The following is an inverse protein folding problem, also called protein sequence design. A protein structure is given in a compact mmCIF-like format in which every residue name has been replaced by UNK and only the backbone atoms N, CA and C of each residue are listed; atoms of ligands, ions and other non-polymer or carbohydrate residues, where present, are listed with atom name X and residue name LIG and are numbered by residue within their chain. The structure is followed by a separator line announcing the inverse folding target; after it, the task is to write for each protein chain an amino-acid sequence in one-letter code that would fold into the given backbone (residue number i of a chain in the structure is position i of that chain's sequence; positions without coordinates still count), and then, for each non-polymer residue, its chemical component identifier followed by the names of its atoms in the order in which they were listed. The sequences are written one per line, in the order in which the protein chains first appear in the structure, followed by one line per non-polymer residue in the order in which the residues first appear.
data_IF_425815012343
#
_entry.id   IF_425815012343
#
_cell.length_a   1.000
_cell.length_b   1.000
_cell.length_c   1.000
_cell.angle_alpha   90.00
_cell.angle_beta   90.00
_cell.angle_gamma   90.00
#
_symmetry.space_group_name_H-M   'P 1'
#
loop_
_entity.id
_entity.type
_entity.pdbx_description
1 polymer ?
#
# COMPACT_ATOMS: atom_id res chain seq x y z
N UNK A 1 24.14 0.63 22.55
CA UNK A 1 23.12 0.92 21.37
C UNK A 1 22.83 1.00 19.88
N UNK A 2 22.75 0.90 19.09
CA UNK A 2 23.14 0.66 17.81
C UNK A 2 23.25 1.94 17.18
N UNK A 3 23.79 2.55 16.83
CA UNK A 3 23.84 3.92 16.15
C UNK A 3 24.21 3.57 15.01
N UNK A 4 23.37 3.90 13.64
CA UNK A 4 23.51 4.18 12.46
C UNK A 4 24.45 2.65 11.52
N UNK A 5 24.35 1.50 12.37
CA UNK A 5 24.89 0.49 11.54
C UNK A 5 24.89 -0.98 11.81
N UNK A 6 23.84 -0.95 13.21
CA UNK A 6 23.66 -2.39 13.71
C UNK A 6 22.35 -2.57 13.14
N UNK A 7 21.83 -3.95 13.29
CA UNK A 7 20.33 -4.64 13.31
C UNK A 7 18.97 -3.20 13.97
N UNK A 8 18.04 -3.07 13.48
CA UNK A 8 17.10 -2.54 14.19
C UNK A 8 16.46 -3.40 15.08
N UNK A 9 16.59 -3.00 16.45
CA UNK A 9 15.37 -3.55 17.42
C UNK A 9 14.07 -4.30 17.29
N UNK A 10 13.27 -5.00 17.80
CA UNK A 10 12.10 -4.98 17.25
C UNK A 10 10.93 -4.15 18.22
N UNK A 11 11.26 -3.47 18.56
CA UNK A 11 10.25 -1.91 19.03
C UNK A 11 10.64 -0.89 18.14
N UNK A 12 11.74 -0.71 17.23
CA UNK A 12 12.33 0.22 16.27
C UNK A 12 11.56 -0.32 15.14
N UNK A 13 11.42 -1.81 14.86
CA UNK A 13 10.84 -2.39 13.37
C UNK A 13 9.10 -2.15 13.60
N UNK A 14 8.79 -1.86 14.57
CA UNK A 14 7.17 -2.02 14.99
C UNK A 14 6.63 -0.39 14.84
N UNK A 15 7.58 0.48 15.02
CA UNK A 15 7.74 1.89 14.92
C UNK A 15 7.41 2.19 13.41
N UNK A 16 8.75 1.46 13.07
CA UNK A 16 8.94 1.76 11.34
C UNK A 16 7.25 1.40 10.52
N UNK A 17 7.28 1.03 10.95
CA UNK A 17 6.32 -0.03 10.25
C UNK A 17 4.55 0.56 10.20
N UNK A 18 4.89 1.33 11.10
CA UNK A 18 3.88 2.55 11.20
C UNK A 18 3.15 3.60 10.76
N UNK A 19 4.74 3.85 9.70
CA UNK A 19 4.96 5.25 8.97
C UNK A 19 4.50 4.78 7.41
N UNK A 20 3.73 5.65 6.74
CA UNK A 20 3.76 6.09 5.31
C UNK A 20 4.68 5.98 4.61
N UNK A 21 5.57 6.24 5.17
CA UNK A 21 7.06 6.36 4.32
C UNK A 21 7.80 4.61 3.98
N UNK A 22 7.15 4.17 4.71
CA UNK A 22 7.79 2.87 4.97
C UNK A 22 6.65 1.66 4.27
N UNK A 23 7.65 0.78 3.43
CA UNK A 23 6.36 -0.39 2.72
C UNK A 23 6.96 -1.32 3.44
N UNK A 24 8.39 -1.65 4.06
CA UNK A 24 8.60 -2.69 4.72
C UNK A 24 9.99 -3.09 5.43
N UNK A 25 10.07 -3.51 6.74
CA UNK A 25 11.04 -3.24 7.45
C UNK A 25 11.72 -4.82 8.06
N UNK A 26 12.61 -5.02 7.93
CA UNK A 26 13.88 -6.02 8.33
C UNK A 26 14.40 -5.46 9.36
N UNK A 27 14.68 -6.36 10.30
CA UNK A 27 15.77 -6.01 11.00
C UNK A 27 17.60 -5.22 10.56
N UNK A 28 17.27 -5.78 8.98
CA UNK A 28 18.89 -4.89 8.72
C UNK A 28 18.51 -4.01 6.93
N UNK A 29 16.86 -4.04 6.74
CA UNK A 29 16.68 -3.17 5.89
C UNK A 29 15.31 -2.75 5.97
N UNK A 30 15.25 -1.19 5.32
CA UNK A 30 13.81 -0.83 4.76
C UNK A 30 13.80 -0.27 4.03
N UNK A 31 12.42 -0.88 3.28
CA UNK A 31 11.87 -0.77 1.86
C UNK A 31 10.93 0.52 1.61
N UNK A 32 11.29 1.62 1.93
CA UNK A 32 10.92 2.73 1.38
C UNK A 32 9.02 2.80 0.78
N UNK A 33 8.43 3.36 1.08
CA UNK A 33 7.19 3.41 -0.53
C UNK A 33 7.37 4.42 -1.39
N UNK A 34 7.11 3.60 -2.70
CA UNK A 34 7.35 4.52 -3.49
C UNK A 34 6.52 5.74 -3.58
N UNK A 35 5.33 6.20 -2.67
CA UNK A 35 4.71 7.59 -3.32
C UNK A 35 5.85 8.47 -2.10
N UNK A 36 6.53 8.00 -0.84
CA UNK A 36 7.71 8.78 -0.22
C UNK A 36 9.05 8.56 -1.52
N UNK A 37 9.31 8.00 -1.82
CA UNK A 37 10.55 8.13 -2.64
C UNK A 37 10.34 9.17 -4.18
N UNK A 38 9.31 9.12 -4.24
CA UNK A 38 8.32 10.48 -5.42
C UNK A 38 8.95 11.67 -4.71
N UNK A 39 7.90 11.69 -3.36
CA UNK A 39 7.80 13.17 -2.90
C UNK A 39 8.97 13.62 -2.48
N UNK A 40 10.00 12.96 -1.64
CA UNK A 40 11.37 13.05 -1.44
C UNK A 40 12.19 13.58 -2.54
N UNK A 41 11.60 13.05 -3.86
CA UNK A 41 12.99 13.21 -4.64
C UNK A 41 12.28 14.93 -5.31
N UNK A 42 10.72 15.15 -5.61
CA UNK A 42 10.14 16.17 -5.91
C UNK A 42 10.83 17.39 -5.18
N UNK A 43 10.62 16.69 -3.50
CA UNK A 43 11.20 18.41 -2.78
C UNK A 43 12.83 18.11 -2.74
N UNK A 44 13.66 17.70 -2.94
CA UNK A 44 15.06 17.36 -2.99
C UNK A 44 15.15 18.53 -3.58
N UNK A 45 14.46 18.20 -5.24
CA UNK A 45 15.42 19.17 -6.27
C UNK A 45 14.34 20.37 -6.17
N UNK A 46 13.12 20.74 -5.37
CA UNK A 46 13.42 22.45 -5.14
C UNK A 46 14.10 22.81 -4.06
N UNK A 47 14.80 21.89 -3.62
CA UNK A 47 16.32 22.26 -2.70
C UNK A 47 15.98 22.29 -1.21
N UNK A 48 14.79 21.47 -0.83
CA UNK A 48 14.94 20.91 0.39
C UNK A 48 16.02 20.20 0.90
N UNK A 49 16.20 19.98 1.79
CA UNK A 49 17.08 19.22 2.80
C UNK A 49 16.65 17.65 3.29
N UNK A 50 17.40 16.26 2.45
CA UNK A 50 17.37 15.04 2.48
C UNK A 50 16.71 15.00 3.92
N UNK A 51 17.47 15.57 5.06
CA UNK A 51 17.71 15.22 6.45
C UNK A 51 16.30 15.51 6.87
N UNK A 52 15.32 16.75 6.67
CA UNK A 52 14.66 18.10 6.76
C UNK A 52 13.51 16.66 6.56
N UNK A 53 13.39 16.53 5.04
CA UNK A 53 12.17 15.92 4.60
C UNK A 53 11.98 14.24 5.62
N UNK A 54 12.99 13.34 5.81
CA UNK A 54 13.51 12.08 6.53
C UNK A 54 13.24 12.49 7.43
N UNK A 55 13.19 13.48 8.94
CA UNK A 55 12.87 13.69 10.03
C UNK A 55 10.96 14.53 9.63
N UNK A 56 10.77 14.97 8.71
CA UNK A 56 9.42 15.14 8.76
C UNK A 56 8.32 13.72 8.19
N UNK A 57 9.02 12.58 7.63
CA UNK A 57 8.31 11.35 8.06
C UNK A 57 8.41 10.60 8.62
N UNK A 58 9.43 11.24 10.01
CA UNK A 58 9.25 10.20 11.05
C UNK A 58 10.23 9.73 11.11
N UNK A 59 11.31 9.65 10.30
CA UNK A 59 12.57 9.27 10.26
C UNK A 59 13.96 9.44 10.41
N UNK A 60 14.17 9.87 11.54
CA UNK A 60 15.17 10.99 12.02
C UNK A 60 16.76 10.24 11.33
N UNK A 61 17.67 11.04 11.32
CA UNK A 61 18.61 10.98 11.08
C UNK A 61 19.76 9.95 11.72
N UNK A 62 19.62 9.80 13.04
CA UNK A 62 20.26 9.27 14.40
C UNK A 62 19.73 7.86 14.26
N UNK A 63 18.16 7.56 13.76
CA UNK A 63 17.47 6.23 13.49
C UNK A 63 18.22 5.54 12.03
N UNK A 64 17.47 6.08 10.99
CA UNK A 64 18.22 5.40 10.04
C UNK A 64 19.75 5.87 9.50
N UNK A 65 20.50 6.63 10.14
CA UNK A 65 21.63 6.87 9.58
C UNK A 65 21.73 8.28 8.69
N UNK A 66 22.68 9.50 8.65
CA UNK A 66 22.90 10.40 8.05
C UNK A 66 23.36 9.98 6.15
N UNK A 67 24.63 9.22 6.10
CA UNK A 67 24.89 8.70 5.21
C UNK A 67 24.05 7.58 4.18
N UNK A 68 23.23 6.70 4.84
CA UNK A 68 22.35 6.33 4.39
C UNK A 68 21.07 7.12 3.63
N UNK A 69 20.66 8.23 4.58
CA UNK A 69 19.49 9.01 3.57
C UNK A 69 20.17 10.04 2.46
N UNK A 70 21.42 10.45 2.55
CA UNK A 70 22.34 11.27 1.45
C UNK A 70 21.90 9.83 -0.11
N UNK A 71 22.73 9.00 0.06
CA UNK A 71 22.82 7.70 -0.42
C UNK A 71 21.52 6.98 -1.11
N UNK A 72 20.10 6.78 -0.47
CA UNK A 72 19.21 6.66 -0.75
C UNK A 72 18.39 7.80 -1.46
N UNK A 73 18.68 9.59 -1.44
CA UNK A 73 18.03 10.18 -1.86
C UNK A 73 18.99 10.33 -3.56
N UNK A 74 20.32 10.28 -3.63
CA UNK A 74 21.10 10.41 -4.67
C UNK A 74 20.44 9.69 -5.55
N UNK A 75 20.68 8.88 -5.06
CA UNK A 75 19.74 7.35 -6.37
C UNK A 75 18.68 7.08 -6.46
N UNK A 76 17.64 7.74 -5.93
CA UNK A 76 16.47 7.79 -6.56
C UNK A 76 15.95 9.13 -7.20
N UNK A 77 16.58 10.10 -7.03
CA UNK A 77 16.96 11.44 -7.48
C UNK A 77 17.58 10.90 -9.11
N UNK A 78 18.55 10.52 -9.31
CA UNK A 78 18.91 9.47 -10.45
C UNK A 78 18.10 8.64 -11.07
N UNK A 79 17.47 7.48 -10.41
CA UNK A 79 16.28 7.07 -11.41
C UNK A 79 15.19 7.32 -11.90
N UNK A 80 14.30 9.06 -10.94
CA UNK A 80 13.52 10.01 -11.62
C UNK A 80 14.27 10.76 -12.83
N UNK A 81 14.99 10.96 -12.31
CA UNK A 81 15.78 11.79 -13.32
C UNK A 81 15.58 11.02 -15.13
N UNK A 82 16.47 10.03 -15.14
CA UNK A 82 16.37 8.98 -15.74
C UNK A 82 14.88 8.78 -16.44
N UNK A 83 13.67 8.39 -15.97
CA UNK A 83 12.32 7.96 -16.32
C UNK A 83 11.29 9.25 -16.80
N UNK A 84 11.96 10.37 -16.72
CA UNK A 84 11.63 11.54 -17.61
C UNK A 84 12.26 12.01 -18.62
N UNK A 85 13.00 12.36 -18.22
CA UNK A 85 14.68 12.64 -19.22
C UNK A 85 14.52 11.26 -20.51
N UNK A 86 13.98 11.68 -21.42
CA UNK A 86 14.21 10.79 -22.67
C UNK A 86 15.87 10.81 -23.72
N UNK A 87 15.79 11.01 -24.64
CA UNK A 87 17.07 11.47 -25.53
C UNK A 87 17.21 12.81 -25.56
N UNK A 88 16.22 13.61 -24.65
CA UNK A 88 16.92 14.94 -24.42
C UNK A 88 16.86 16.00 -23.47
N UNK A 89 18.00 16.85 -23.36
CA UNK A 89 18.40 17.92 -23.01
C UNK A 89 16.94 18.64 -22.30
N UNK A 90 16.55 18.23 -20.50
CA UNK A 90 15.65 18.91 -20.26
C UNK A 90 16.07 20.09 -18.67
N UNK A 91 15.47 20.75 -18.80
CA UNK A 91 16.21 22.17 -17.74
C UNK A 91 15.22 21.47 -16.25
N UNK A 92 15.87 21.73 -15.15
CA UNK A 92 15.60 21.13 -14.04
C UNK A 92 14.17 21.54 -13.41
N UNK A 93 13.85 22.56 -14.23
CA UNK A 93 12.19 23.17 -13.53
C UNK A 93 11.39 22.24 -14.18
N UNK A 94 11.72 21.70 -15.78
CA UNK A 94 11.00 20.94 -16.67
C UNK A 94 10.78 19.67 -16.26
N UNK A 95 12.15 19.03 -15.71
CA UNK A 95 11.93 17.94 -14.63
C UNK A 95 11.22 17.43 -13.37
N UNK A 96 11.24 18.39 -12.95
CA UNK A 96 10.25 18.73 -11.53
C UNK A 96 8.80 18.57 -12.03
N UNK A 97 8.81 19.94 -13.32
CA UNK A 97 7.10 19.48 -13.72
C UNK A 97 6.81 18.46 -14.07
N UNK A 98 7.63 17.15 -15.21
CA UNK A 98 6.78 16.29 -15.21
C UNK A 98 6.80 15.37 -13.82
N UNK A 99 7.92 15.28 -13.20
CA UNK A 99 7.99 14.59 -11.76
C UNK A 99 6.53 14.57 -11.28
N UNK A 100 6.04 16.13 -10.67
CA UNK A 100 5.06 16.22 -10.32
C UNK A 100 3.83 15.99 -11.07
N UNK A 101 3.79 16.32 -12.81
CA UNK A 101 2.29 15.49 -12.67
C UNK A 101 2.14 14.36 -13.14
N UNK A 102 3.52 13.03 -12.89
CA UNK A 102 3.80 11.95 -12.96
C UNK A 102 3.10 11.57 -11.47
N UNK A 103 3.21 12.35 -10.60
CA UNK A 103 2.69 11.73 -8.76
C UNK A 103 1.47 11.91 -8.81
N UNK A 104 0.95 13.30 -9.30
CA UNK A 104 -0.34 13.77 -9.47
C UNK A 104 -1.24 12.33 -10.03
N UNK A 105 -0.53 12.22 -11.17
CA UNK A 105 -1.59 11.52 -11.84
C UNK A 105 -1.42 10.16 -11.66
N UNK A 106 -0.63 9.29 -10.96
CA UNK A 106 -0.07 7.80 -10.22
C UNK A 106 -1.28 7.99 -9.17
N UNK A 107 -1.28 9.12 -8.09
CA UNK A 107 -2.33 9.45 -7.04
C UNK A 107 -4.17 9.71 -7.53
N UNK A 108 -3.90 10.46 -8.31
CA UNK A 108 -5.30 10.03 -8.96
C UNK A 108 -5.99 8.69 -9.23
N UNK A 109 -4.95 7.74 -9.89
CA UNK A 109 -5.60 6.98 -10.51
C UNK A 109 -5.21 5.66 -9.16
N UNK A 110 -4.40 5.78 -8.06
CA UNK A 110 -4.90 5.29 -6.81
C UNK A 110 -6.30 5.62 -6.59
N UNK A 111 -6.38 6.68 -6.05
CA UNK A 111 -7.61 7.72 -5.46
C UNK A 111 -8.94 7.07 -6.25
N UNK A 112 -8.72 6.67 -7.78
CA UNK A 112 -10.17 6.49 -8.19
C UNK A 112 -10.33 5.01 -7.93
N UNK A 113 -9.03 3.89 -8.25
CA UNK A 113 -9.05 2.86 -8.28
C UNK A 113 -9.67 2.51 -6.76
N UNK A 114 -9.52 3.25 -5.96
CA UNK A 114 -9.95 2.91 -3.99
C UNK A 114 -10.96 3.33 -4.33
N UNK A 115 -11.89 4.15 -5.02
CA UNK A 115 -13.19 4.57 -5.20
C UNK A 115 -13.93 3.56 -5.75
N UNK A 116 -13.35 3.02 -6.78
CA UNK A 116 -14.28 2.34 -7.87
C UNK A 116 -14.19 1.09 -7.21
N UNK A 117 -13.15 0.89 -6.04
CA UNK A 117 -13.26 -0.68 -5.25
C UNK A 117 -14.17 -0.41 -3.97
N UNK A 118 -14.36 0.52 -3.20
CA UNK A 118 -15.27 1.37 -2.25
C UNK A 118 -16.61 1.01 -3.18
N UNK A 119 -17.12 1.59 -4.07
CA UNK A 119 -18.25 0.81 -4.83
C UNK A 119 -18.88 -0.50 -5.11
N UNK A 120 -17.43 -1.15 -5.79
CA UNK A 120 -17.61 -2.42 -6.15
C UNK A 120 -17.88 -3.22 -4.93
N UNK A 121 -17.57 -2.54 -3.41
CA UNK A 121 -18.32 -3.14 -2.60
C UNK A 121 -19.20 -2.62 -1.48
N UNK A 122 -19.57 -1.33 -2.07
CA UNK A 122 -20.76 -1.08 -1.74
C UNK A 122 -21.84 -1.53 -2.26
N UNK A 123 -21.94 -2.51 -4.00
CA UNK A 123 -22.79 -2.60 -5.29
C UNK A 123 -22.56 -4.10 -5.23
N UNK A 124 -22.67 -4.91 -4.36
CA UNK A 124 -22.86 -6.93 -4.38
C UNK A 124 -24.65 -6.40 -4.43
N UNK A 125 -24.90 -6.83 -5.54
CA UNK A 125 -26.47 -6.84 -5.57
C UNK A 125 -26.34 -8.22 -4.99
N UNK A 126 -26.60 -8.96 -3.45
CA UNK A 126 -27.37 -10.09 -3.39
C UNK A 126 -29.09 -9.47 -3.48
N UNK A 127 -29.71 -9.97 -4.55
CA UNK A 127 -31.10 -10.29 -4.97
C UNK A 127 -31.69 -10.78 -3.77
N UNK A 128 -32.14 -9.78 -2.66
CA UNK A 128 -32.98 -9.25 -1.98
C UNK A 128 -34.51 -8.28 -2.61
N UNK A 129 -35.29 -8.82 -3.22
CA UNK A 129 -36.29 -8.27 -3.75
C UNK A 129 -37.43 -7.71 -2.30
N UNK A 130 -37.48 -6.27 -2.06
CA UNK A 130 -38.05 -6.11 -0.76
C UNK A 130 -37.80 -5.03 0.19
N UNK A 131 -38.36 -3.34 -0.56
CA UNK A 131 -38.35 -2.35 0.14
C UNK A 131 -39.19 -2.84 1.78
N UNK A 132 -38.44 -2.70 2.41
CA UNK A 132 -38.76 -2.47 4.54
C UNK A 132 -38.24 -2.91 5.16
N UNK A 133 -37.59 -2.42 5.68
CA UNK A 133 -36.94 -2.79 7.14
C UNK A 133 -37.20 -4.01 7.54
N UNK A 134 -35.79 -4.90 7.08
CA UNK A 134 -36.12 -6.46 8.13
C UNK A 134 -36.12 -6.59 9.61
N UNK A 135 -36.85 -6.61 10.25
CA UNK A 135 -36.79 -6.65 11.53
C UNK A 135 -35.93 -8.14 12.20
N UNK A 136 -35.57 -7.36 13.34
CA UNK A 136 -34.03 -8.46 14.12
C UNK A 136 -34.78 -9.53 13.94
N UNK A 137 -35.66 -10.34 14.16
CA UNK A 137 -36.49 -11.51 14.45
C UNK A 137 -36.19 -12.49 13.41
N UNK A 138 -36.54 -11.81 11.92
CA UNK A 138 -37.07 -12.11 10.62
C UNK A 138 -35.43 -12.69 10.04
N UNK A 139 -34.43 -10.87 10.47
CA UNK A 139 -32.87 -11.69 9.96
C UNK A 139 -32.43 -12.66 10.65
N UNK A 140 -32.64 -12.87 12.11
CA UNK A 140 -32.33 -14.55 13.00
C UNK A 140 -32.77 -15.82 12.38
N UNK A 141 -33.93 -16.31 11.73
CA UNK A 141 -34.65 -16.83 10.83
C UNK A 141 -33.77 -16.67 9.86
N UNK A 142 -33.61 -16.23 8.58
CA UNK A 142 -33.14 -15.77 7.82
C UNK A 142 -31.78 -16.94 7.63
N UNK A 143 -30.55 -16.02 8.71
CA UNK A 143 -29.68 -16.62 9.19
C UNK A 143 -29.34 -18.18 9.75
N UNK A 144 -30.41 -18.81 10.43
CA UNK A 144 -30.56 -20.20 10.66
C UNK A 144 -31.16 -21.11 9.26
N UNK A 145 -31.82 -20.27 8.32
CA UNK A 145 -31.61 -21.49 7.47
C UNK A 145 -30.55 -21.18 6.53
N UNK A 146 -29.98 -20.41 6.13
CA UNK A 146 -28.80 -20.06 5.74
C UNK A 146 -27.81 -21.05 6.14
N UNK A 147 -27.49 -21.06 7.32
CA UNK A 147 -26.80 -22.01 7.91
C UNK A 147 -27.20 -23.75 7.76
N UNK A 148 -28.06 -23.67 7.85
CA UNK A 148 -28.23 -25.14 7.22
C UNK A 148 -28.57 -25.37 6.24
N UNK A 149 -28.78 -24.51 5.59
CA UNK A 149 -28.95 -24.83 3.72
C UNK A 149 -26.70 -24.89 2.97
N UNK A 150 -25.85 -24.28 4.17
CA UNK A 150 -24.59 -24.61 3.84
C UNK A 150 -23.73 -25.93 4.40
N UNK A 151 -24.41 -26.25 5.61
CA UNK A 151 -24.55 -27.81 5.75
C UNK A 151 -24.68 -28.66 4.77
N UNK A 152 -26.25 -28.38 4.24
CA UNK A 152 -26.58 -29.58 3.43
C UNK A 152 -25.19 -29.34 2.10
N UNK A 153 -25.12 -28.67 1.60
CA UNK A 153 -24.20 -28.35 0.53
C UNK A 153 -22.88 -28.49 0.82
N UNK A 154 -22.51 -28.24 1.94
CA UNK A 154 -20.50 -29.56 2.37
C UNK A 154 -20.87 -30.94 2.20
N UNK A 155 -21.95 -31.31 3.34
CA UNK A 155 -22.24 -32.61 3.02
C UNK A 155 -22.60 -33.09 1.00
N UNK A 156 -23.32 -32.26 0.68
CA UNK A 156 -23.20 -32.76 -1.06
C UNK A 156 -22.04 -32.66 -1.31
N UNK A 157 -21.31 -31.76 -1.52
CA UNK A 157 -19.62 -31.51 -1.81
C UNK A 157 -18.82 -32.41 -1.70
N UNK A 158 -18.87 -32.67 -0.22
CA UNK A 158 -17.82 -33.60 0.44
C UNK A 158 -18.27 -35.29 -0.45
N UNK A 159 -19.75 -35.68 -0.34
CA UNK A 159 -20.07 -36.86 -1.29
C UNK A 159 -19.60 -37.01 -2.71
N UNK A 160 -19.77 -35.83 -3.56
CA UNK A 160 -19.67 -35.84 -4.83
C UNK A 160 -17.82 -35.62 -4.79
N UNK A 161 -17.51 -35.08 -4.11
CA UNK A 161 -15.59 -35.16 -4.12
C UNK A 161 -15.45 -37.00 -3.50
N UNK A 162 -15.86 -37.61 -2.85
CA UNK A 162 -15.81 -39.02 -2.58
C UNK A 162 -15.80 -40.28 -3.67
N UNK A 163 -16.79 -39.48 -4.96
CA UNK A 163 -17.10 -39.91 -5.94
C UNK A 163 -16.65 -40.09 -6.98
N UNK A 164 -16.28 -38.66 -6.56
CA UNK A 164 -14.54 -38.16 -7.68
C UNK A 164 -13.55 -39.19 -7.57
N UNK A 165 -13.18 -39.00 -6.34
CA UNK A 165 -12.02 -39.97 -5.54
C UNK A 165 -12.21 -41.48 -5.72
N UNK A 166 -13.42 -41.96 -6.25
CA UNK A 166 -13.46 -43.44 -6.29
C UNK A 166 -13.55 -43.82 -7.49
N UNK A 167 -13.70 -42.86 -8.80
CA UNK A 167 -13.11 -42.99 -9.67
C UNK A 167 -12.35 -42.96 -10.58
N UNK A 168 -11.41 -41.95 -10.07
CA UNK A 168 -9.79 -42.12 -10.17
C UNK A 168 -8.74 -43.51 -9.90
#
# INVERSE_FOLDING_TARGET
MARGGGAFSDEEIQLLRGLPAVANVTRNRITYADSFKQVCTIRYLTGESPTKIFREAGLPPDLIGYKRIERCVDRWKTSAIKSVTGSGNMSDSEIIAQLVNRYEHAFVMRRNLDSITNRTMEHIPVKAQGDDGIDVGTASIIIKQQARRIDELERANAELRGQIAATA
#
